data_IF_379648873103
#
_entry.id   IF_379648873103
#
_cell.length_a   1.000
_cell.length_b   1.000
_cell.length_c   1.000
_cell.angle_alpha   90.00
_cell.angle_beta   90.00
_cell.angle_gamma   90.00
#
_symmetry.space_group_name_H-M   'P 1'
#
loop_
_entity.id
_entity.type
_entity.pdbx_description
1 polymer ?
#
# COMPACT_ATOMS: atom_id res chain seq x y z
N UNK A 1 7.16 4.03 -10.21
CA UNK A 1 8.18 4.41 -9.08
C UNK A 1 9.41 3.42 -9.17
N UNK A 2 9.27 2.38 -9.35
CA UNK A 2 10.37 1.36 -9.63
C UNK A 2 11.28 1.56 -11.53
N UNK A 3 10.23 1.97 -12.10
CA UNK A 3 10.27 2.36 -13.63
C UNK A 3 11.71 3.63 -13.80
N UNK A 4 11.53 4.75 -12.55
CA UNK A 4 12.31 5.65 -12.32
C UNK A 4 13.33 5.24 -11.30
N UNK A 5 13.77 4.28 -11.34
CA UNK A 5 14.71 3.92 -10.50
C UNK A 5 14.74 3.60 -8.90
N UNK A 6 13.63 3.33 -8.14
CA UNK A 6 12.82 3.24 -6.98
C UNK A 6 12.91 2.01 -6.84
N UNK A 7 13.80 1.65 -5.23
CA UNK A 7 13.58 0.15 -4.79
C UNK A 7 12.02 0.36 -4.31
N UNK A 8 11.23 -1.06 -4.93
CA UNK A 8 9.79 -1.23 -4.65
C UNK A 8 9.04 -2.30 -4.08
N UNK A 9 9.01 -2.66 -3.12
CA UNK A 9 8.06 -3.86 -2.47
C UNK A 9 6.73 -3.80 -2.35
N UNK A 10 5.88 -4.51 -3.22
CA UNK A 10 4.61 -4.65 -2.99
C UNK A 10 3.97 -5.43 -2.31
N UNK A 11 3.52 -5.30 -1.13
CA UNK A 11 2.33 -6.14 -0.47
C UNK A 11 1.33 -6.75 -1.18
N UNK A 12 0.68 -7.85 -0.89
CA UNK A 12 -1.06 -8.22 -1.30
C UNK A 12 -0.68 -9.41 -0.38
N UNK A 13 -2.13 -9.37 0.06
CA UNK A 13 -2.45 -10.61 1.25
C UNK A 13 -3.21 -11.69 0.78
N UNK A 14 -3.54 -11.39 -1.00
CA UNK A 14 -4.06 -12.69 -1.91
C UNK A 14 -2.50 -13.36 -2.33
N UNK A 15 -2.59 -14.66 -1.86
CA UNK A 15 -1.13 -15.19 -2.17
C UNK A 15 -1.35 -15.88 -3.82
N UNK A 16 -2.42 -15.67 -4.34
CA UNK A 16 -2.51 -16.15 -5.66
C UNK A 16 -2.20 -14.83 -6.66
N UNK A 17 -2.54 -13.41 -6.19
CA UNK A 17 -1.94 -12.47 -7.20
C UNK A 17 -0.29 -12.35 -7.21
N UNK A 18 0.05 -12.88 -6.13
CA UNK A 18 1.34 -12.87 -5.66
C UNK A 18 2.13 -13.89 -6.37
N UNK A 19 1.37 -14.63 -6.28
CA UNK A 19 2.38 -16.03 -7.10
C UNK A 19 2.02 -15.79 -8.44
N UNK A 20 1.54 -14.93 -9.23
CA UNK A 20 0.65 -14.66 -10.61
C UNK A 20 1.89 -13.65 -11.01
N UNK A 21 2.50 -12.53 -10.16
CA UNK A 21 3.39 -11.71 -10.57
C UNK A 21 4.77 -12.21 -10.09
N UNK A 22 4.95 -13.07 -9.42
CA UNK A 22 6.69 -13.93 -9.15
C UNK A 22 6.94 -14.75 -10.48
N UNK A 23 5.69 -15.12 -11.32
CA UNK A 23 5.62 -16.11 -12.50
C UNK A 23 5.83 -15.28 -13.83
N UNK A 24 5.73 -13.80 -13.46
CA UNK A 24 6.12 -13.03 -14.88
C UNK A 24 4.54 -12.15 -15.54
N UNK A 25 3.38 -12.92 -14.67
CA UNK A 25 1.75 -12.53 -14.70
C UNK A 25 1.80 -11.18 -14.48
N UNK A 26 0.62 -10.74 -15.01
CA UNK A 26 -0.42 -9.46 -14.55
C UNK A 26 -1.55 -9.99 -14.09
N UNK A 27 -2.34 -9.65 -12.63
CA UNK A 27 -3.63 -10.06 -12.15
C UNK A 27 -4.75 -9.55 -13.32
N UNK A 28 -4.08 -7.77 -13.79
CA UNK A 28 -5.18 -7.22 -14.31
C UNK A 28 -4.43 -6.80 -15.81
N UNK A 29 -5.32 -6.40 -16.92
CA UNK A 29 -4.59 -6.56 -18.11
C UNK A 29 -4.44 -4.71 -18.02
N UNK A 30 -3.31 -4.02 -18.72
CA UNK A 30 -3.31 -3.10 -18.72
C UNK A 30 -1.94 -2.68 -20.17
N UNK A 31 -2.14 -2.32 -21.24
CA UNK A 31 -1.26 -1.52 -22.40
C UNK A 31 -0.10 -1.70 -21.88
N UNK A 32 1.16 -2.63 -22.06
CA UNK A 32 2.27 -2.10 -21.35
C UNK A 32 2.90 -2.61 -20.23
N UNK A 33 1.96 -2.68 -19.34
CA UNK A 33 2.28 -3.15 -17.95
C UNK A 33 2.60 -3.95 -17.84
N UNK A 34 2.83 -5.20 -18.08
CA UNK A 34 3.50 -6.63 -18.01
C UNK A 34 4.86 -6.25 -18.34
N UNK A 35 5.28 -5.95 -19.69
CA UNK A 35 6.61 -5.42 -19.30
C UNK A 35 7.70 -4.89 -18.59
N UNK A 36 6.81 -3.55 -18.55
CA UNK A 36 7.24 -2.74 -17.26
C UNK A 36 7.52 -3.64 -16.01
N UNK A 37 6.45 -4.53 -15.47
CA UNK A 37 6.63 -5.04 -14.29
C UNK A 37 7.64 -5.94 -14.47
N UNK A 38 7.85 -6.85 -15.38
CA UNK A 38 8.90 -8.06 -15.34
C UNK A 38 9.75 -7.50 -16.04
N UNK A 39 10.36 -6.41 -16.89
CA UNK A 39 11.55 -5.29 -16.80
C UNK A 39 12.35 -4.75 -15.19
N UNK A 40 11.21 -4.23 -14.12
CA UNK A 40 11.76 -3.73 -13.54
C UNK A 40 12.03 -4.93 -12.55
N UNK A 41 11.35 -6.24 -12.18
CA UNK A 41 11.47 -7.12 -11.32
C UNK A 41 12.55 -8.06 -12.18
N UNK A 42 13.13 -8.04 -13.39
CA UNK A 42 14.18 -8.94 -13.39
C UNK A 42 15.48 -7.78 -12.95
N UNK A 43 15.09 -6.77 -13.41
CA UNK A 43 16.46 -5.50 -12.55
C UNK A 43 16.66 -5.47 -11.54
N UNK A 44 15.75 -5.70 -10.47
CA UNK A 44 15.64 -6.32 -8.83
C UNK A 44 15.52 -5.16 -8.27
N UNK A 45 14.73 -4.50 -8.61
CA UNK A 45 13.96 -2.94 -8.54
C UNK A 45 12.56 -3.05 -7.92
N UNK A 46 12.04 -4.30 -8.39
CA UNK A 46 10.62 -4.56 -7.77
C UNK A 46 10.55 -5.78 -7.72
N UNK A 47 9.84 -6.19 -6.05
CA UNK A 47 9.26 -6.95 -5.49
C UNK A 47 8.24 -7.29 -5.48
N UNK A 48 7.78 -8.63 -4.24
CA UNK A 48 6.42 -8.71 -3.98
C UNK A 48 6.46 -9.83 -3.13
N UNK A 49 5.57 -9.60 -2.60
CA UNK A 49 5.56 -10.44 -0.90
C UNK A 49 4.09 -10.30 -0.52
N UNK A 50 3.83 -11.41 0.54
CA UNK A 50 2.68 -11.59 1.40
C UNK A 50 2.76 -11.26 3.07
N UNK A 51 3.81 -11.11 3.14
CA UNK A 51 4.90 -10.98 4.35
C UNK A 51 5.00 -9.17 5.13
N UNK A 52 3.86 -8.92 5.81
CA UNK A 52 3.51 -7.75 6.32
C UNK A 52 4.57 -7.41 7.18
N UNK A 53 5.27 -8.22 7.81
CA UNK A 53 6.32 -7.16 8.16
C UNK A 53 7.61 -7.14 7.30
N UNK A 54 7.84 -8.08 6.73
CA UNK A 54 9.17 -7.48 5.74
C UNK A 54 8.49 -6.54 4.69
N UNK A 55 7.57 -6.37 4.43
CA UNK A 55 7.06 -5.05 3.91
C UNK A 55 6.82 -4.03 4.29
N UNK A 56 6.55 -3.86 5.91
CA UNK A 56 7.02 -2.44 6.64
C UNK A 56 8.28 -2.06 6.83
N UNK A 57 8.90 -3.22 7.06
CA UNK A 57 10.52 -3.11 7.39
C UNK A 57 11.02 -2.80 6.32
N UNK A 58 10.80 -2.67 5.17
CA UNK A 58 11.34 -2.93 3.87
C UNK A 58 11.92 -0.88 3.55
N UNK A 59 10.55 -0.49 3.40
CA UNK A 59 10.94 0.80 2.93
C UNK A 59 10.29 2.08 4.03
N UNK A 60 10.94 2.96 3.76
CA UNK A 60 10.44 4.36 4.64
C UNK A 60 9.32 5.41 4.52
N UNK A 61 9.42 5.08 3.36
CA UNK A 61 7.71 5.39 2.44
C UNK A 61 7.01 4.35 1.98
N UNK A 62 5.37 4.30 3.02
CA UNK A 62 4.31 3.20 2.83
C UNK A 62 3.64 3.65 2.02
N UNK A 63 3.08 2.94 1.25
CA UNK A 63 1.75 3.65 0.19
C UNK A 63 0.26 2.23 0.69
N UNK A 64 -0.16 3.22 1.24
CA UNK A 64 -1.41 2.42 1.05
C UNK A 64 -2.76 2.74 -0.45
N UNK A 65 -2.67 1.54 -1.17
CA UNK A 65 -3.06 1.86 -2.17
C UNK A 65 -4.17 0.56 -2.35
N UNK A 66 -5.15 0.01 -1.37
CA UNK A 66 -5.93 -0.57 -1.60
C UNK A 66 -7.15 -0.19 -1.40
N UNK A 67 -8.34 -1.12 -2.42
CA UNK A 67 -9.70 -0.81 -2.31
C UNK A 67 -10.17 -0.17 -1.87
N UNK A 68 -11.68 0.95 -1.85
CA UNK A 68 -12.44 1.47 -1.41
C UNK A 68 -13.61 1.01 -1.68
N UNK A 69 -14.34 -0.16 -1.61
CA UNK A 69 -15.72 -0.09 -2.23
C UNK A 69 -16.64 0.69 -1.44
N UNK A 70 -17.52 1.40 -2.60
CA UNK A 70 -19.01 1.59 -1.40
C UNK A 70 -19.41 1.00 -0.80
N UNK A 71 -20.09 1.72 0.94
CA UNK A 71 -20.94 0.79 1.66
C UNK A 71 -22.68 1.28 0.79
N UNK A 72 -23.33 0.38 1.13
CA UNK A 72 -24.84 0.45 1.33
C UNK A 72 -25.37 1.56 1.15
N UNK A 73 -24.83 2.74 1.36
CA UNK A 73 -25.54 3.77 1.78
C UNK A 73 -24.74 5.26 0.83
N UNK A 74 -23.63 4.12 0.21
CA UNK A 74 -23.29 5.42 -1.13
C UNK A 74 -21.41 5.29 -0.70
N UNK A 75 -21.18 5.74 1.10
CA UNK A 75 -20.33 6.04 2.12
C UNK A 75 -18.76 4.73 1.14
N UNK A 76 -17.55 5.49 1.13
CA UNK A 76 -16.67 4.44 0.82
C UNK A 76 -16.17 3.62 2.05
N UNK A 77 -16.48 2.06 2.18
CA UNK A 77 -15.68 1.43 3.25
C UNK A 77 -14.27 1.85 3.32
N UNK A 78 -13.84 1.98 4.31
CA UNK A 78 -12.39 2.37 5.04
C UNK A 78 -11.57 1.33 5.75
N UNK A 79 -12.69 -0.12 5.98
CA UNK A 79 -11.98 -1.16 6.38
C UNK A 79 -10.61 -1.79 6.24
N UNK A 80 -10.48 -1.34 4.56
CA UNK A 80 -9.08 -2.42 4.00
C UNK A 80 -8.44 -0.99 4.22
N UNK A 81 -8.16 0.24 4.45
CA UNK A 81 -7.19 1.59 4.57
C UNK A 81 -6.70 1.32 6.03
N UNK A 82 -7.49 1.30 7.06
CA UNK A 82 -7.46 1.32 7.86
C UNK A 82 -6.95 0.07 8.81
N UNK A 83 -7.14 -1.61 8.13
CA UNK A 83 -6.73 -2.36 8.29
C UNK A 83 -4.99 -2.10 8.04
N UNK A 84 -5.00 -1.58 6.67
CA UNK A 84 -2.99 -1.47 6.30
C UNK A 84 -2.62 -0.39 7.35
N UNK A 85 -3.49 0.79 7.69
CA UNK A 85 -2.74 1.67 8.81
C UNK A 85 -2.63 0.76 10.06
N UNK A 86 -3.81 0.01 10.61
CA UNK A 86 -2.77 -0.71 11.91
C UNK A 86 -1.69 -1.22 11.63
N UNK A 87 -1.64 -2.64 10.51
CA UNK A 87 -0.59 -2.98 10.16
C UNK A 87 1.23 -2.46 10.14
N UNK A 88 0.64 -1.61 9.80
CA UNK A 88 2.24 -0.19 9.68
C UNK A 88 2.18 -0.41 11.32
N UNK A 89 1.54 0.33 11.56
CA UNK A 89 1.81 0.71 13.51
C UNK A 89 2.02 -0.15 14.25
N UNK A 90 1.55 -1.57 13.85
CA UNK A 90 1.83 -2.76 14.37
C UNK A 90 3.45 -3.45 14.34
N UNK A 91 4.28 -2.93 13.36
CA UNK A 91 4.95 -3.74 12.19
C UNK A 91 6.34 -2.46 12.54
N UNK A 92 5.65 -1.40 12.21
CA UNK A 92 7.29 0.05 12.13
C UNK A 92 8.10 0.11 13.21
N UNK A 93 9.18 0.03 13.15
CA UNK A 93 10.34 -0.01 14.07
C UNK A 93 10.76 1.82 14.13
N UNK A 94 10.75 2.48 13.16
CA UNK A 94 11.75 3.12 13.23
C UNK A 94 10.83 4.30 12.21
N UNK A 95 10.90 5.44 12.14
CA UNK A 95 10.33 6.40 11.51
C UNK A 95 9.56 5.86 9.78
N UNK A 96 8.47 6.43 9.72
CA UNK A 96 7.55 5.99 8.40
C UNK A 96 6.77 7.53 7.78
N UNK A 97 6.79 7.43 6.67
CA UNK A 97 6.32 8.27 5.98
C UNK A 97 4.88 7.51 5.30
N UNK A 98 3.90 7.54 5.84
CA UNK A 98 2.37 6.44 5.26
C UNK A 98 1.66 7.76 3.93
N UNK A 99 1.34 7.01 3.25
CA UNK A 99 0.76 7.72 1.74
C UNK A 99 -0.35 7.43 1.62
N UNK A 100 -1.65 8.20 1.61
CA UNK A 100 -2.50 6.98 1.38
C UNK A 100 -3.13 7.91 0.18
N UNK A 101 -2.86 6.82 -0.77
CA UNK A 101 -3.08 6.89 -2.33
C UNK A 101 -4.67 6.41 -2.53
N UNK A 102 -5.20 5.53 -1.77
CA UNK A 102 -6.95 5.36 -2.01
C UNK A 102 -7.49 6.31 -2.19
N UNK A 103 -8.89 6.18 -3.01
CA UNK A 103 -9.79 7.42 -3.02
C UNK A 103 -10.51 7.18 -1.97
N UNK A 104 -10.50 8.17 -1.09
CA UNK A 104 -11.36 8.37 0.56
C UNK A 104 -11.79 9.49 0.23
N UNK A 105 -12.65 9.88 1.34
CA UNK A 105 -13.34 10.82 2.02
C UNK A 105 -12.46 11.90 2.85
N UNK A 106 -12.68 13.11 2.91
CA UNK A 106 -12.09 14.06 3.33
C UNK A 106 -11.59 13.60 5.17
N UNK A 107 -10.65 13.53 5.57
CA UNK A 107 -10.48 13.63 6.96
C UNK A 107 -10.14 11.95 7.15
N UNK A 108 -10.07 11.46 6.21
CA UNK A 108 -9.31 10.04 6.28
C UNK A 108 -8.00 9.76 6.95
N UNK A 109 -6.92 10.94 6.42
CA UNK A 109 -5.81 10.97 7.00
C UNK A 109 -5.73 10.91 8.42
N UNK A 110 -7.01 11.54 9.40
CA UNK A 110 -6.75 11.40 10.69
C UNK A 110 -7.19 10.30 10.99
N UNK A 111 -8.09 9.70 10.69
CA UNK A 111 -8.41 8.07 10.70
C UNK A 111 -7.05 7.07 10.43
N UNK A 112 -6.65 7.30 9.63
CA UNK A 112 -5.30 6.51 9.62
C UNK A 112 -4.07 6.96 10.57
N UNK A 113 -3.90 8.11 10.52
CA UNK A 113 -3.33 8.35 11.94
C UNK A 113 -3.54 8.09 13.16
N UNK A 114 -5.18 8.17 13.68
CA UNK A 114 -5.48 7.44 15.14
C UNK A 114 -5.37 5.70 15.03
N UNK A 115 -5.17 5.51 13.69
CA UNK A 115 -5.02 3.88 13.92
C UNK A 115 -3.40 3.58 13.92
N UNK A 116 -2.72 4.15 13.56
CA UNK A 116 -1.28 4.22 13.72
C UNK A 116 -0.96 4.05 15.31
N UNK A 117 -1.54 5.11 15.76
CA UNK A 117 -1.03 5.67 17.45
C UNK A 117 -1.75 4.81 18.38
N UNK A 118 -2.85 4.22 18.18
CA UNK A 118 -3.27 3.02 18.39
C UNK A 118 -2.77 1.97 19.06
N UNK A 119 -2.12 1.49 17.52
CA UNK A 119 -1.16 -0.04 17.63
C UNK A 119 0.05 -0.04 18.43
N UNK A 120 0.63 1.79 18.07
CA UNK A 120 2.12 2.04 18.82
C UNK A 120 1.91 2.15 20.30
N UNK A 121 0.97 2.70 20.89
CA UNK A 121 0.39 2.64 22.03
C UNK A 121 0.05 1.28 22.58
N UNK A 122 -0.84 0.82 22.00
CA UNK A 122 -0.58 -0.61 22.58
C UNK A 122 0.56 -1.49 22.75
N UNK A 123 1.26 -1.44 22.05
CA UNK A 123 2.46 -1.84 22.23
C UNK A 123 3.77 -1.20 22.95
N UNK A 124 3.18 -0.25 23.82
CA UNK A 124 4.45 0.60 24.22
C UNK A 124 5.53 1.83 23.59
N UNK A 125 5.34 1.74 22.44
CA UNK A 125 6.49 1.90 21.48
C UNK A 125 6.13 3.49 20.66
N UNK A 126 7.15 4.47 21.27
CA UNK A 126 7.43 5.94 20.62
C UNK A 126 7.92 5.88 19.66
N UNK A 127 7.41 5.76 18.20
CA UNK A 127 7.66 6.00 16.80
C UNK A 127 7.35 7.24 16.02
N UNK A 128 8.12 7.98 15.59
CA UNK A 128 7.98 8.87 14.61
C UNK A 128 7.39 9.07 13.86
N UNK A 129 6.38 9.27 13.04
CA UNK A 129 5.64 9.29 11.75
C UNK A 129 5.14 10.17 11.28
N UNK A 130 4.69 10.36 9.82
CA UNK A 130 3.56 11.31 9.12
C UNK A 130 2.85 10.53 8.07
N UNK A 131 1.64 11.50 8.07
CA UNK A 131 0.84 10.96 6.91
C UNK A 131 0.84 11.62 6.13
N UNK A 132 0.68 11.03 4.87
CA UNK A 132 0.13 12.23 3.89
C UNK A 132 -1.14 11.80 2.94
N UNK A 133 -1.84 12.77 2.88
CA UNK A 133 -2.84 11.74 1.75
C UNK A 133 -2.84 12.59 0.05
N UNK A 134 -2.21 11.74 -0.55
CA UNK A 134 -2.27 12.36 -1.91
C UNK A 134 -3.00 10.93 -2.95
N UNK A 135 -4.64 11.58 -2.80
CA UNK A 135 -5.54 11.06 -3.51
C UNK A 135 -5.24 10.03 -4.91
N UNK A 136 -5.17 9.55 -5.81
CA UNK A 136 -5.66 9.41 -7.18
C UNK A 136 -7.10 9.21 -8.00
N UNK A 137 -7.25 9.96 -8.99
CA UNK A 137 -8.85 10.22 -9.31
C UNK A 137 -8.51 9.35 -11.20
N UNK A 138 -7.32 8.70 -11.03
CA UNK A 138 -7.49 8.14 -12.68
C UNK A 138 -8.26 6.98 -12.71
N UNK A 139 -9.04 7.34 -13.98
CA UNK A 139 -9.89 5.89 -14.69
C UNK A 139 -9.54 4.89 -14.72
N UNK A 140 -9.88 3.39 -14.49
CA UNK A 140 -9.46 2.72 -14.51
C UNK A 140 -10.19 2.19 -16.34
N UNK A 141 -8.94 1.80 -16.96
CA UNK A 141 -9.39 1.12 -18.67
C UNK A 141 -8.65 2.76 -19.02
N UNK A 142 -9.04 2.19 -20.41
CA UNK A 142 -8.41 3.22 -21.48
C UNK A 142 -8.91 4.68 -20.88
N UNK A 143 -8.27 5.81 -20.71
CA UNK A 143 -8.17 6.70 -20.71
C UNK A 143 -8.41 7.71 -21.94
#
# INVERSE_FOLDING_TARGET
MAEVGNDVLCLDLDPDKIKILNAGGIPIYEPGLQEMVNRNHKAGRLGFTTDIEQAVAFGMVQFIAVGTPPNEDGSADLQHVLAAARNIGRHMRDYRVVVDKSTVPVGTADKVRAAIADELKQRGADIAYSVVSNPEFLKEGAA
#
